data_IF_339333465711
#
_entry.id   IF_339333465711
#
_cell.length_a   1.000
_cell.length_b   1.000
_cell.length_c   1.000
_cell.angle_alpha   90.00
_cell.angle_beta   90.00
_cell.angle_gamma   90.00
#
_symmetry.space_group_name_H-M   'P 1'
#
loop_
_entity.id
_entity.type
_entity.pdbx_description
1 polymer ?
#
# COMPACT_ATOMS: atom_id res chain seq x y z
N UNK A 1 86.43 -10.78 -19.32
CA UNK A 1 85.86 -10.74 -17.45
C UNK A 1 84.48 -9.92 -17.09
N UNK A 2 84.00 -10.27 -16.60
CA UNK A 2 82.21 -9.42 -16.27
C UNK A 2 83.24 -8.23 -15.14
N UNK A 3 82.37 -7.33 -14.56
CA UNK A 3 81.07 -7.22 -14.14
C UNK A 3 79.97 -5.43 -14.73
N UNK A 4 79.40 -5.50 -14.23
CA UNK A 4 78.10 -5.73 -14.45
C UNK A 4 77.20 -4.48 -13.94
N UNK A 5 75.61 -4.24 -13.96
CA UNK A 5 74.73 -3.78 -13.95
C UNK A 5 75.01 -2.45 -13.61
N UNK A 6 73.51 -1.32 -13.47
CA UNK A 6 72.10 -1.74 -14.22
C UNK A 6 71.19 0.03 -13.73
N UNK A 7 70.58 -0.09 -14.95
CA UNK A 7 69.27 0.54 -14.91
C UNK A 7 68.95 2.11 -13.84
N UNK A 8 67.92 2.84 -14.48
CA UNK A 8 66.72 3.31 -14.50
C UNK A 8 66.51 4.70 -14.73
N UNK A 9 65.39 4.88 -15.49
CA UNK A 9 64.15 6.33 -15.67
C UNK A 9 64.77 7.09 -16.79
N UNK A 10 63.78 7.87 -17.54
CA UNK A 10 62.67 7.28 -17.33
C UNK A 10 62.05 8.65 -18.52
N UNK A 11 60.96 8.44 -19.06
CA UNK A 11 60.30 8.99 -20.56
C UNK A 11 58.73 9.94 -19.67
N UNK A 12 58.90 11.30 -20.07
CA UNK A 12 57.37 12.02 -20.51
C UNK A 12 57.42 13.06 -20.59
N UNK A 13 56.87 13.42 -22.00
CA UNK A 13 56.64 14.60 -22.00
C UNK A 13 55.35 15.13 -23.44
N UNK A 14 54.17 15.50 -23.29
CA UNK A 14 53.47 15.47 -24.38
C UNK A 14 53.64 15.77 -25.65
N UNK A 15 52.62 15.71 -26.79
CA UNK A 15 52.33 16.57 -28.00
C UNK A 15 50.85 15.62 -28.82
N UNK A 16 50.07 16.54 -28.82
CA UNK A 16 48.93 16.56 -29.25
C UNK A 16 48.95 15.50 -30.87
N UNK A 17 47.84 14.67 -31.52
CA UNK A 17 47.28 14.86 -32.44
C UNK A 17 45.58 13.69 -32.11
N UNK A 18 44.89 14.76 -32.67
CA UNK A 18 43.90 13.85 -33.30
C UNK A 18 43.38 12.32 -33.19
N UNK A 19 42.24 11.50 -32.82
CA UNK A 19 41.65 10.44 -32.83
C UNK A 19 39.98 10.86 -32.81
N UNK A 20 39.27 10.48 -34.02
CA UNK A 20 37.89 10.34 -33.86
C UNK A 20 37.61 9.25 -32.78
N UNK A 21 37.02 9.44 -31.81
CA UNK A 21 36.54 8.13 -31.03
C UNK A 21 34.37 8.04 -31.22
N UNK A 22 34.61 7.60 -32.08
CA UNK A 22 33.07 7.24 -32.73
C UNK A 22 32.07 6.73 -31.36
N UNK A 23 31.00 7.67 -31.79
CA UNK A 23 29.73 7.76 -31.22
C UNK A 23 29.30 6.17 -31.35
N UNK A 24 29.60 5.00 -30.96
CA UNK A 24 29.06 3.81 -30.91
C UNK A 24 27.70 3.69 -30.50
N UNK A 25 26.69 4.33 -31.34
CA UNK A 25 25.15 3.90 -31.02
C UNK A 25 24.87 2.87 -30.77
N UNK A 26 24.89 1.99 -29.42
CA UNK A 26 24.51 1.27 -28.57
C UNK A 26 22.80 1.78 -27.63
N UNK A 27 22.27 1.63 -29.14
CA UNK A 27 21.09 0.96 -29.04
C UNK A 27 20.69 -0.10 -28.52
N UNK A 28 21.09 -0.03 -26.92
CA UNK A 28 20.99 -1.55 -26.42
C UNK A 28 19.54 -1.31 -25.60
N UNK A 29 18.68 -2.43 -26.34
CA UNK A 29 17.78 -2.54 -25.62
C UNK A 29 17.22 -2.24 -25.41
N UNK A 30 16.17 -0.74 -24.94
CA UNK A 30 15.21 0.04 -23.98
C UNK A 30 14.28 -0.68 -24.16
N UNK A 31 13.82 -2.08 -23.83
CA UNK A 31 12.61 -2.50 -24.12
C UNK A 31 12.59 -4.35 -23.26
N UNK A 32 11.46 -3.66 -22.38
CA UNK A 32 11.01 -4.61 -21.45
C UNK A 32 11.54 -5.49 -20.38
N UNK A 33 12.77 -4.66 -19.79
CA UNK A 33 13.21 -4.94 -18.69
C UNK A 33 12.65 -4.86 -17.39
N UNK A 34 11.47 -6.03 -17.21
CA UNK A 34 10.81 -5.88 -15.29
C UNK A 34 11.80 -5.59 -14.79
N UNK A 35 11.86 -4.17 -14.15
CA UNK A 35 12.76 -4.61 -13.05
C UNK A 35 12.75 -5.42 -11.77
N UNK A 36 13.44 -6.46 -11.34
CA UNK A 36 13.55 -6.93 -10.47
C UNK A 36 13.70 -6.26 -8.95
N UNK A 37 12.75 -6.85 -8.16
CA UNK A 37 12.92 -5.75 -6.83
C UNK A 37 14.43 -6.10 -6.46
N UNK A 38 15.35 -6.74 -6.67
CA UNK A 38 16.41 -6.89 -5.65
C UNK A 38 17.33 -6.58 -6.85
N UNK A 39 17.35 -5.42 -7.92
CA UNK A 39 18.49 -4.75 -8.65
C UNK A 39 18.72 -3.74 -7.60
N UNK A 40 19.96 -3.04 -8.09
CA UNK A 40 20.46 -2.43 -7.07
C UNK A 40 19.83 -0.74 -7.39
N UNK A 41 19.69 -0.67 -8.50
CA UNK A 41 19.15 0.67 -8.89
C UNK A 41 17.34 0.83 -8.67
N UNK A 42 16.96 -0.42 -8.00
CA UNK A 42 15.51 -0.33 -8.23
C UNK A 42 15.08 0.76 -6.64
N UNK A 43 15.63 0.84 -6.08
CA UNK A 43 15.45 2.12 -4.98
C UNK A 43 15.11 3.26 -5.89
N UNK A 44 16.09 3.72 -6.12
CA UNK A 44 16.37 5.11 -6.90
C UNK A 44 15.75 5.47 -7.76
N UNK A 45 15.09 4.24 -8.96
CA UNK A 45 14.62 4.18 -10.21
C UNK A 45 12.75 4.48 -9.94
N UNK A 46 12.95 3.39 -8.66
CA UNK A 46 11.33 2.89 -8.62
C UNK A 46 10.52 3.41 -7.26
N UNK A 47 11.27 3.16 -6.41
CA UNK A 47 10.71 3.88 -5.04
C UNK A 47 10.89 5.07 -4.68
N UNK A 48 12.07 5.96 -4.54
CA UNK A 48 12.08 7.29 -4.45
C UNK A 48 11.23 7.96 -5.34
N UNK A 49 11.44 7.98 -6.63
CA UNK A 49 10.87 8.61 -7.73
C UNK A 49 9.82 8.90 -7.11
N UNK A 50 8.46 7.36 -6.62
CA UNK A 50 7.19 7.45 -6.07
C UNK A 50 7.27 7.63 -4.97
N UNK A 51 7.79 8.52 -4.13
CA UNK A 51 7.97 9.15 -2.58
C UNK A 51 7.71 8.07 -1.86
N UNK A 52 8.45 6.82 -2.12
CA UNK A 52 8.26 5.40 -1.11
C UNK A 52 10.11 5.37 -0.94
N UNK A 53 10.29 5.92 0.84
CA UNK A 53 11.50 5.47 1.24
C UNK A 53 11.73 4.58 2.40
N UNK A 54 13.31 3.88 2.02
CA UNK A 54 13.33 3.00 2.49
C UNK A 54 14.56 2.45 3.87
N UNK A 55 13.93 2.75 5.25
CA UNK A 55 15.26 2.91 6.52
C UNK A 55 16.15 1.58 5.89
N UNK A 56 17.34 1.39 5.83
CA UNK A 56 18.18 0.51 5.93
C UNK A 56 18.17 0.06 6.89
N UNK A 57 18.45 0.59 8.61
CA UNK A 57 18.31 0.55 9.80
C UNK A 57 16.94 0.19 10.32
N UNK A 58 17.66 -1.12 11.19
CA UNK A 58 16.56 -1.67 12.04
C UNK A 58 15.89 -0.67 12.74
N UNK A 59 14.77 -0.70 13.00
CA UNK A 59 14.02 0.43 14.86
C UNK A 59 15.12 -0.23 16.07
N UNK A 60 15.59 0.60 16.91
CA UNK A 60 15.56 -0.19 18.26
C UNK A 60 14.46 0.03 18.80
N UNK A 61 14.55 -0.58 20.31
CA UNK A 61 13.66 -1.13 21.34
C UNK A 61 12.95 0.10 21.55
N UNK A 62 13.65 1.08 21.43
CA UNK A 62 12.97 2.25 22.06
C UNK A 62 11.92 3.34 20.99
N UNK A 63 12.18 3.28 19.35
CA UNK A 63 11.51 3.86 18.26
C UNK A 63 10.45 2.75 18.09
N UNK A 64 10.60 1.56 18.24
CA UNK A 64 9.88 0.52 18.24
C UNK A 64 8.79 0.90 19.32
N UNK A 65 9.21 0.89 20.48
CA UNK A 65 8.02 1.35 22.13
C UNK A 65 6.86 2.35 21.94
N UNK A 66 8.04 3.40 21.13
CA UNK A 66 7.20 4.57 20.93
C UNK A 66 6.29 4.30 19.86
N UNK A 67 6.48 3.97 18.46
CA UNK A 67 5.33 3.33 17.59
C UNK A 67 4.61 2.66 18.00
N UNK A 68 4.60 1.75 18.90
CA UNK A 68 3.59 0.98 19.16
C UNK A 68 2.52 1.46 20.26
N UNK A 69 3.32 1.76 21.48
CA UNK A 69 2.56 3.18 22.60
C UNK A 69 1.58 3.68 21.09
N UNK A 70 2.07 4.87 20.21
CA UNK A 70 1.34 5.60 19.62
C UNK A 70 0.29 5.32 18.92
N UNK A 71 0.16 3.86 18.70
CA UNK A 71 -0.68 3.52 17.62
C UNK A 71 -1.48 2.55 18.22
N UNK A 72 -1.41 2.41 19.89
CA UNK A 72 -2.39 1.65 20.99
C UNK A 72 -1.99 0.30 21.01
N UNK A 73 -0.51 -0.16 20.04
CA UNK A 73 -0.18 -1.65 20.32
C UNK A 73 -0.13 -1.94 21.87
N UNK A 74 -0.33 -3.37 21.88
CA UNK A 74 0.02 -4.32 23.25
C UNK A 74 1.53 -4.38 22.87
N UNK A 75 2.61 -3.44 23.64
CA UNK A 75 3.88 -3.48 23.63
C UNK A 75 4.59 -5.01 24.48
N UNK A 76 4.01 -5.26 25.26
CA UNK A 76 4.90 -6.30 26.33
C UNK A 76 4.94 -7.51 25.31
N UNK A 77 5.90 -8.38 25.52
CA UNK A 77 5.81 -9.72 24.54
C UNK A 77 5.29 -10.50 26.07
N UNK A 78 4.05 -11.02 26.18
CA UNK A 78 3.81 -12.18 26.39
C UNK A 78 3.66 -13.45 25.59
N UNK A 79 5.08 -14.10 25.46
CA UNK A 79 5.59 -15.28 25.11
C UNK A 79 5.22 -16.25 25.29
N UNK A 80 4.17 -17.14 24.73
CA UNK A 80 3.54 -17.92 25.01
C UNK A 80 3.32 -19.67 24.13
N UNK A 81 4.34 -20.07 23.94
CA UNK A 81 4.84 -21.18 23.62
C UNK A 81 3.49 -21.89 22.90
N UNK A 82 3.54 -21.76 21.43
CA UNK A 82 2.54 -22.37 20.86
C UNK A 82 2.99 -23.55 19.62
N UNK A 83 1.84 -24.49 19.94
CA UNK A 83 1.96 -25.59 19.17
C UNK A 83 2.18 -25.53 17.61
N UNK A 84 1.47 -24.08 17.15
CA UNK A 84 1.57 -23.99 15.77
C UNK A 84 2.71 -23.57 15.33
N UNK A 85 3.51 -22.29 16.24
CA UNK A 85 4.86 -21.70 16.29
C UNK A 85 6.05 -22.67 16.00
N UNK A 86 5.66 -23.77 17.24
CA UNK A 86 6.33 -24.99 17.40
C UNK A 86 6.28 -25.89 16.08
N UNK A 87 5.46 -26.27 15.59
CA UNK A 87 5.33 -26.93 14.42
C UNK A 87 5.90 -26.34 12.96
N UNK A 88 5.34 -25.11 12.71
CA UNK A 88 5.63 -24.63 12.08
C UNK A 88 7.47 -24.28 11.75
N UNK A 89 7.94 -23.56 12.64
CA UNK A 89 9.64 -23.61 12.54
C UNK A 89 10.08 -25.12 13.13
N UNK A 90 9.72 -26.25 13.19
CA UNK A 90 10.42 -27.61 13.30
C UNK A 90 10.09 -27.96 11.38
N UNK A 91 8.71 -27.52 10.93
CA UNK A 91 8.59 -27.71 9.60
C UNK A 91 9.88 -27.09 8.51
N UNK A 92 10.22 -25.91 8.83
CA UNK A 92 10.77 -24.94 8.26
C UNK A 92 12.92 -25.59 8.82
N UNK A 93 12.99 -25.81 9.56
CA UNK A 93 13.84 -26.42 9.98
C UNK A 93 14.24 -28.01 9.36
N UNK A 94 13.40 -28.56 9.19
CA UNK A 94 13.79 -30.34 8.42
C UNK A 94 14.20 -29.70 6.93
N UNK A 95 13.04 -29.00 6.74
CA UNK A 95 13.76 -28.47 4.61
C UNK A 95 15.46 -27.82 4.79
N UNK A 96 15.74 -28.39 3.45
CA UNK A 96 17.27 -28.10 3.16
C UNK A 96 17.21 -26.52 2.65
N UNK A 97 15.79 -26.33 1.76
CA UNK A 97 15.64 -24.99 1.33
C UNK A 97 14.15 -24.87 1.17
N UNK A 98 13.54 -23.83 0.82
CA UNK A 98 12.09 -23.58 0.77
C UNK A 98 11.57 -22.56 -0.25
N UNK A 99 11.02 -23.50 -0.77
CA UNK A 99 10.58 -22.38 -2.40
C UNK A 99 9.31 -21.17 -1.96
N UNK A 100 9.19 -20.16 -2.29
CA UNK A 100 8.24 -18.86 -2.14
C UNK A 100 6.96 -19.87 -1.61
N UNK A 101 6.50 -20.73 -2.73
CA UNK A 101 5.18 -21.07 -3.15
C UNK A 101 5.21 -22.24 -1.51
N UNK A 102 6.31 -23.52 -1.27
CA UNK A 102 6.46 -23.75 -0.22
C UNK A 102 6.38 -23.28 1.11
N UNK A 103 6.89 -22.17 1.40
CA UNK A 103 6.79 -21.31 2.50
C UNK A 103 5.44 -20.59 2.52
N UNK A 104 4.64 -20.20 2.02
CA UNK A 104 3.34 -19.35 1.50
C UNK A 104 2.57 -20.17 1.76
N UNK A 105 2.19 -21.22 1.20
CA UNK A 105 1.75 -22.38 2.19
C UNK A 105 1.82 -23.00 3.41
N UNK A 106 3.05 -23.03 4.06
CA UNK A 106 3.28 -23.25 5.19
C UNK A 106 3.01 -22.05 6.10
N UNK A 107 3.22 -20.86 5.93
CA UNK A 107 2.55 -19.28 6.75
C UNK A 107 1.31 -19.44 6.82
N UNK A 108 0.40 -19.50 5.86
CA UNK A 108 -1.14 -19.88 5.79
C UNK A 108 -1.50 -20.05 6.94
N UNK A 109 -1.22 -21.55 7.34
CA UNK A 109 -1.76 -22.23 8.65
C UNK A 109 -0.96 -21.41 10.01
N UNK A 110 -0.19 -20.34 9.99
CA UNK A 110 0.78 -19.71 11.17
C UNK A 110 -0.12 -19.07 10.91
N UNK A 111 -0.33 -18.08 10.61
CA UNK A 111 -1.56 -16.63 10.10
C UNK A 111 -2.68 -17.03 10.55
N UNK A 112 -3.64 -17.90 9.82
CA UNK A 112 -4.41 -18.48 10.27
C UNK A 112 -4.78 -18.71 11.87
N UNK A 113 -4.24 -19.56 12.42
CA UNK A 113 -3.61 -19.64 14.22
C UNK A 113 -3.61 -18.43 14.63
N UNK A 114 -2.90 -17.34 14.36
CA UNK A 114 -2.83 -16.19 14.59
C UNK A 114 -3.59 -15.40 15.00
N UNK A 115 -4.56 -15.34 13.59
CA UNK A 115 -6.29 -14.54 13.47
C UNK A 115 -7.30 -15.09 13.71
N UNK A 116 -7.19 -16.60 14.67
CA UNK A 116 -8.19 -17.53 15.19
C UNK A 116 -9.13 -16.06 15.53
N UNK A 117 -8.92 -15.70 16.78
CA UNK A 117 -9.40 -14.59 17.52
C UNK A 117 -9.93 -13.32 16.97
N UNK A 118 -9.24 -12.76 15.64
CA UNK A 118 -9.77 -11.62 15.23
C UNK A 118 -10.12 -11.93 14.12
N UNK A 119 -11.58 -12.02 14.11
CA UNK A 119 -12.87 -12.52 13.36
C UNK A 119 -13.13 -11.32 12.34
N UNK A 120 -12.42 -10.37 12.77
CA UNK A 120 -12.72 -8.83 11.67
C UNK A 120 -11.91 -9.18 10.33
N UNK A 121 -10.86 -10.18 10.61
CA UNK A 121 -9.70 -10.08 9.94
C UNK A 121 -9.70 -11.22 8.54
N UNK A 122 -9.82 -11.18 7.43
CA UNK A 122 -9.78 -11.96 6.55
C UNK A 122 -8.27 -12.27 5.72
N UNK A 123 -8.03 -13.61 5.53
CA UNK A 123 -7.41 -13.96 4.67
C UNK A 123 -7.12 -14.07 3.04
N UNK A 124 -6.08 -13.70 2.18
CA UNK A 124 -6.29 -14.32 0.89
C UNK A 124 -4.54 -14.32 0.43
N UNK A 125 -4.52 -15.38 -0.33
CA UNK A 125 -3.33 -15.36 -0.88
C UNK A 125 -3.34 -15.35 -2.66
N UNK A 126 -1.77 -15.20 -3.34
CA UNK A 126 -1.41 -15.07 -4.74
C UNK A 126 -2.20 -13.93 -5.23
N UNK A 127 -3.22 -12.90 -4.94
CA UNK A 127 -3.66 -12.15 -5.32
C UNK A 127 -3.01 -10.92 -5.78
N UNK A 128 -3.55 -10.48 -6.83
CA UNK A 128 -3.06 -9.11 -7.32
C UNK A 128 -3.91 -8.23 -7.24
N UNK A 129 -2.75 -6.74 -6.34
CA UNK A 129 -3.89 -5.38 -6.80
C UNK A 129 -4.36 -4.84 -7.45
N UNK A 130 -5.89 -4.36 -7.50
CA UNK A 130 -6.34 -3.53 -8.77
C UNK A 130 -4.85 -2.16 -8.94
N UNK A 131 -5.55 -1.85 -10.10
CA UNK A 131 -4.31 -0.57 -10.68
C UNK A 131 -4.58 0.71 -9.71
N UNK A 132 -5.85 1.18 -9.52
CA UNK A 132 -6.31 2.24 -9.00
C UNK A 132 -5.93 2.51 -7.53
N UNK A 133 -5.13 1.77 -6.59
CA UNK A 133 -4.47 1.99 -5.50
C UNK A 133 -2.89 2.05 -5.55
N UNK A 134 -2.07 2.03 -6.84
CA UNK A 134 -0.73 2.05 -6.96
C UNK A 134 -0.70 3.59 -6.94
N UNK A 135 0.45 4.23 -6.03
CA UNK A 135 1.07 5.72 -5.72
C UNK A 135 1.75 6.25 -7.19
N UNK A 136 1.01 7.26 -7.60
CA UNK A 136 1.29 8.25 -9.15
C UNK A 136 1.55 7.05 -10.47
N UNK A 137 0.89 7.03 -10.74
CA UNK A 137 1.38 6.73 -12.85
C UNK A 137 2.23 7.60 -13.09
N UNK A 138 3.37 7.27 -13.40
CA UNK A 138 4.40 8.29 -14.34
C UNK A 138 3.93 8.47 -15.62
N UNK A 139 3.67 9.88 -15.79
CA UNK A 139 3.50 10.65 -17.08
C UNK A 139 4.64 9.78 -18.08
N UNK A 140 4.28 9.66 -19.62
CA UNK A 140 5.05 9.28 -20.70
C UNK A 140 6.30 9.66 -20.86
N UNK A 141 5.86 11.04 -20.41
CA UNK A 141 6.94 12.26 -20.35
C UNK A 141 8.20 12.09 -19.57
N UNK A 142 7.58 11.63 -18.24
CA UNK A 142 8.57 11.10 -17.20
C UNK A 142 9.26 9.58 -17.41
N UNK A 143 8.90 9.11 -18.22
CA UNK A 143 9.31 7.42 -18.47
C UNK A 143 10.42 7.87 -19.74
N UNK A 144 10.01 8.66 -20.84
CA UNK A 144 11.02 9.36 -21.84
C UNK A 144 12.26 9.78 -21.19
N UNK A 145 12.27 10.14 -20.57
CA UNK A 145 13.55 10.86 -19.71
C UNK A 145 14.70 9.76 -18.80
N UNK A 146 13.74 9.02 -18.65
CA UNK A 146 14.86 7.19 -18.11
C UNK A 146 14.73 7.77 -16.59
N UNK A 147 14.47 8.72 -15.89
CA UNK A 147 14.66 8.77 -14.24
C UNK A 147 13.88 8.32 -13.57
N UNK A 148 12.23 7.85 -13.46
CA UNK A 148 11.34 7.78 -12.93
C UNK A 148 10.75 6.25 -13.79
N UNK A 149 10.82 5.35 -12.87
CA UNK A 149 10.04 3.66 -13.45
C UNK A 149 8.63 4.13 -12.73
N UNK A 150 7.99 3.31 -13.30
CA UNK A 150 6.77 2.83 -12.34
C UNK A 150 6.43 1.80 -11.44
N UNK A 151 5.98 2.14 -10.55
CA UNK A 151 5.54 0.78 -9.20
C UNK A 151 4.77 0.02 -9.97
N UNK A 152 5.72 -1.22 -10.14
CA UNK A 152 4.59 -2.17 -10.62
C UNK A 152 3.05 -2.73 -9.63
N UNK A 153 2.16 -3.16 -10.26
CA UNK A 153 1.15 -3.10 -9.89
C UNK A 153 1.47 -4.77 -8.55
N UNK A 154 1.38 -4.20 -7.10
CA UNK A 154 1.29 -5.38 -6.59
C UNK A 154 0.98 -6.97 -6.44
N UNK A 155 1.48 -7.86 -6.17
CA UNK A 155 0.73 -9.27 -5.94
C UNK A 155 1.20 -9.84 -5.00
N UNK A 156 0.97 -9.69 -3.52
CA UNK A 156 1.33 -10.22 -2.12
C UNK A 156 1.08 -12.22 -2.10
N UNK A 157 2.19 -12.45 -1.68
CA UNK A 157 2.20 -13.87 -1.68
C UNK A 157 0.44 -14.42 -0.37
N UNK A 158 0.82 -12.84 0.39
CA UNK A 158 -0.38 -13.22 1.44
C UNK A 158 -0.99 -11.70 1.63
N UNK A 159 -2.40 -11.33 1.19
CA UNK A 159 -3.04 -9.96 1.90
C UNK A 159 -3.81 -10.18 3.28
N UNK A 160 -3.76 -9.49 4.13
CA UNK A 160 -5.04 -9.61 5.22
C UNK A 160 -5.34 -8.23 5.91
N UNK A 161 -6.26 -8.05 5.58
CA UNK A 161 -7.38 -6.70 6.31
C UNK A 161 -8.64 -7.49 6.55
N UNK A 162 -9.93 -6.47 6.55
CA UNK A 162 -11.05 -6.44 6.80
C UNK A 162 -12.07 -7.44 6.31
N UNK A 163 -12.87 -8.19 6.56
CA UNK A 163 -14.06 -9.09 6.09
C UNK A 163 -15.58 -8.15 6.02
N UNK A 164 -16.19 -7.94 5.22
CA UNK A 164 -17.43 -7.56 4.98
C UNK A 164 -18.17 -7.46 6.48
N UNK A 165 -18.29 -8.57 6.90
CA UNK A 165 -18.93 -8.45 8.18
C UNK A 165 -18.59 -7.44 9.16
N UNK A 166 -17.10 -6.78 9.32
CA UNK A 166 -16.42 -5.44 9.91
C UNK A 166 -17.14 -3.99 9.59
N UNK A 167 -18.15 -4.11 8.84
CA UNK A 167 -19.18 -2.74 7.95
C UNK A 167 -20.75 -3.44 8.19
N UNK A 168 -20.95 -2.48 8.19
CA UNK A 168 -22.40 -2.02 8.24
C UNK A 168 -22.97 -2.35 6.44
N UNK A 169 -23.76 -2.93 6.38
CA UNK A 169 -24.40 -2.42 5.01
C UNK A 169 -24.29 -1.30 4.55
N UNK A 170 -24.70 -0.82 4.84
CA UNK A 170 -24.72 1.37 4.65
C UNK A 170 -22.92 1.99 4.35
N UNK A 171 -22.40 1.21 5.53
CA UNK A 171 -21.08 1.45 5.21
C UNK A 171 -20.67 0.74 3.82
N UNK A 172 -20.77 -0.60 3.80
CA UNK A 172 -20.54 -0.84 2.19
C UNK A 172 -20.93 -0.57 0.69
N UNK A 173 -21.89 0.24 1.16
CA UNK A 173 -22.54 0.96 -0.12
C UNK A 173 -21.84 2.19 -0.46
N UNK A 174 -21.08 3.04 0.50
CA UNK A 174 -20.55 4.46 0.88
C UNK A 174 -19.36 3.65 0.30
N UNK A 175 -18.49 2.44 0.10
CA UNK A 175 -17.33 1.72 -0.06
C UNK A 175 -17.78 1.76 -1.92
N UNK A 176 -18.40 1.99 -2.46
CA UNK A 176 -18.92 2.09 -3.94
C UNK A 176 -18.79 3.64 -4.25
N UNK A 177 -17.92 3.60 -5.78
CA UNK A 177 -17.96 5.01 -6.38
C UNK A 177 -17.11 5.10 -6.86
N UNK A 178 -17.02 6.61 -7.55
CA UNK A 178 -15.94 6.73 -8.49
C UNK A 178 -15.58 8.46 -7.73
N UNK A 179 -14.69 8.16 -6.64
CA UNK A 179 -13.56 9.24 -5.76
C UNK A 179 -12.34 10.31 -7.09
N UNK A 180 -11.95 11.09 -6.57
CA UNK A 180 -11.27 12.09 -7.27
C UNK A 180 -9.73 11.51 -6.63
N UNK A 181 -8.60 11.18 -7.00
CA UNK A 181 -7.53 10.97 -7.14
C UNK A 181 -6.84 12.27 -6.09
N UNK A 182 -5.45 11.85 -6.15
CA UNK A 182 -4.46 13.15 -5.92
C UNK A 182 -4.29 13.94 -7.17
N UNK A 183 -4.60 13.47 -8.33
CA UNK A 183 -4.33 14.49 -9.65
C UNK A 183 -5.78 14.92 -10.05
N UNK A 184 -6.78 14.87 -9.10
CA UNK A 184 -8.24 14.87 -9.02
C UNK A 184 -8.83 14.52 -10.20
N UNK A 185 -8.57 13.10 -10.77
CA UNK A 185 -9.31 11.80 -12.02
C UNK A 185 -10.00 11.06 -10.88
N UNK A 186 -10.82 10.62 -11.68
CA UNK A 186 -11.87 9.36 -11.37
C UNK A 186 -11.50 8.45 -11.04
N UNK A 187 -11.53 7.65 -9.84
CA UNK A 187 -10.62 6.34 -9.49
C UNK A 187 -11.92 5.83 -8.51
N UNK A 188 -12.01 4.40 -8.97
CA UNK A 188 -13.19 3.52 -8.15
C UNK A 188 -12.77 3.64 -6.78
N UNK A 189 -13.43 3.87 -6.17
CA UNK A 189 -13.74 3.60 -4.29
C UNK A 189 -13.50 1.77 -3.89
N UNK A 190 -14.19 1.52 -4.69
CA UNK A 190 -14.35 -0.01 -4.57
C UNK A 190 -12.83 -0.68 -4.83
N UNK A 191 -12.32 -0.42 -5.61
CA UNK A 191 -10.93 -0.93 -6.45
C UNK A 191 -9.88 -0.69 -4.88
N UNK A 192 -10.41 0.96 -4.27
CA UNK A 192 -9.56 1.39 -3.51
C UNK A 192 -9.56 0.63 -1.89
N UNK A 193 -10.84 0.62 -2.09
CA UNK A 193 -11.53 0.10 -0.39
C UNK A 193 -11.78 -1.39 -0.67
N UNK A 194 -11.40 -2.34 -1.74
CA UNK A 194 -11.14 -3.75 -1.64
C UNK A 194 -10.10 -3.71 -2.79
N UNK A 195 -9.09 -3.55 -2.27
CA UNK A 195 -7.31 -4.03 -3.47
C UNK A 195 -7.97 -5.43 -4.20
N UNK A 196 -8.20 -6.00 -3.66
CA UNK A 196 -8.17 -7.86 -3.65
C UNK A 196 -9.78 -8.38 -3.16
N UNK A 197 -10.46 -9.62 -4.07
CA UNK A 197 -11.99 -10.08 -3.36
C UNK A 197 -11.70 -10.45 -2.10
N UNK A 198 -12.66 -9.66 -1.37
CA UNK A 198 -13.13 -9.74 -0.08
C UNK A 198 -12.46 -9.00 1.13
N UNK A 199 -11.01 -7.80 0.61
CA UNK A 199 -10.31 -7.96 1.83
C UNK A 199 -11.02 -6.73 1.73
N UNK A 200 -11.23 -6.27 2.84
CA UNK A 200 -11.53 -4.06 2.54
C UNK A 200 -9.85 -3.63 3.68
N UNK A 201 -9.49 -2.24 2.93
CA UNK A 201 -8.35 -2.09 3.78
C UNK A 201 -6.94 -2.65 4.07
N UNK A 202 -6.55 -3.27 3.27
CA UNK A 202 -5.62 -4.43 3.75
C UNK A 202 -4.77 -3.51 5.15
N UNK A 203 -4.27 -4.39 6.29
CA UNK A 203 -3.44 -3.80 7.30
C UNK A 203 -2.13 -4.30 7.41
N UNK A 204 -2.04 -5.72 6.71
CA UNK A 204 -0.93 -6.75 6.87
C UNK A 204 -0.75 -7.44 5.49
N UNK A 205 0.66 -7.46 4.89
CA UNK A 205 0.84 -8.16 3.55
C UNK A 205 1.71 -8.92 4.11
N UNK A 206 1.74 -9.61 3.04
CA UNK A 206 3.42 -10.92 3.01
C UNK A 206 4.00 -10.46 1.70
N UNK A 207 5.02 -10.85 1.10
CA UNK A 207 6.05 -11.08 0.26
C UNK A 207 7.13 -12.07 0.36
N UNK A 208 7.03 -13.03 -0.20
CA UNK A 208 8.20 -14.15 -0.13
C UNK A 208 9.08 -13.94 -1.50
N UNK A 209 10.32 -13.84 -1.50
CA UNK A 209 11.25 -13.90 -2.99
C UNK A 209 12.64 -14.72 -2.68
N UNK A 210 12.43 -14.95 -3.39
CA UNK A 210 13.31 -16.06 -3.69
C UNK A 210 14.61 -14.81 -4.16
N UNK A 211 14.83 -14.41 -4.76
CA UNK A 211 16.43 -13.63 -5.27
C UNK A 211 16.86 -13.15 -4.23
N UNK A 212 16.43 -12.33 -2.64
CA UNK A 212 17.00 -11.58 -2.19
C UNK A 212 15.91 -11.31 -0.67
N UNK A 213 16.68 -11.15 0.33
CA UNK A 213 15.26 -10.36 1.37
C UNK A 213 15.63 -8.85 0.93
N UNK A 214 16.53 -8.10 0.08
CA UNK A 214 16.74 -7.12 -0.18
C UNK A 214 15.34 -6.76 -1.23
N UNK A 215 15.14 -7.55 -2.34
CA UNK A 215 14.12 -8.00 -3.18
C UNK A 215 12.78 -7.98 -1.85
N UNK A 216 12.89 -8.75 -1.19
CA UNK A 216 11.59 -8.93 -0.54
C UNK A 216 10.94 -7.69 0.56
N UNK A 217 11.96 -6.53 1.28
CA UNK A 217 11.69 -4.89 1.36
C UNK A 217 10.97 -4.60 0.45
N UNK A 218 11.85 -4.20 -0.70
CA UNK A 218 11.24 -3.38 -1.88
C UNK A 218 10.23 -3.70 -2.45
N UNK A 219 9.54 -5.26 -2.52
CA UNK A 219 8.06 -5.89 -3.12
C UNK A 219 7.19 -4.93 -1.92
N UNK A 220 7.54 -5.23 -0.66
CA UNK A 220 6.65 -5.16 0.80
C UNK A 220 6.35 -3.69 0.70
N UNK A 221 7.22 -2.76 0.33
CA UNK A 221 7.57 -1.32 -0.14
C UNK A 221 6.12 -0.98 -0.49
N UNK A 222 6.38 -1.76 -2.20
CA UNK A 222 5.14 -1.51 -3.03
C UNK A 222 4.17 -1.73 -2.48
N UNK A 223 3.91 -2.96 -1.98
CA UNK A 223 2.41 -3.43 -1.49
C UNK A 223 1.90 -2.76 -0.56
N UNK A 224 3.03 -2.39 0.59
CA UNK A 224 2.04 -1.13 1.37
C UNK A 224 1.99 0.05 1.24
N UNK A 225 2.92 0.49 0.42
CA UNK A 225 2.08 2.05 -0.41
C UNK A 225 1.04 1.89 -0.95
N UNK A 226 1.11 1.22 -1.42
CA UNK A 226 -0.13 0.77 -2.47
C UNK A 226 -1.77 0.70 -0.87
N UNK A 227 -1.46 0.20 -0.41
CA UNK A 227 -2.84 0.41 0.95
C UNK A 227 -2.46 1.07 2.00
N UNK A 228 -1.34 1.78 2.15
CA UNK A 228 -1.70 3.39 2.45
C UNK A 228 -1.80 4.27 1.66
N UNK A 229 -1.92 4.65 0.15
CA UNK A 229 -2.24 5.19 -0.60
C UNK A 229 -3.67 5.70 -0.99
N UNK A 230 -4.18 4.08 -1.18
CA UNK A 230 -5.57 4.20 -1.37
C UNK A 230 -6.91 4.51 0.09
N UNK A 231 -6.09 4.27 1.06
CA UNK A 231 -6.53 4.96 2.31
C UNK A 231 -6.49 6.78 2.25
N UNK A 232 -5.55 7.22 1.99
CA UNK A 232 -4.94 8.37 1.54
C UNK A 232 -5.91 8.87 0.69
N UNK A 233 -5.79 8.69 -0.59
CA UNK A 233 -6.88 8.75 -1.65
C UNK A 233 -8.46 9.15 -0.46
N UNK A 234 -8.69 8.09 -0.42
CA UNK A 234 -10.14 7.97 0.32
C UNK A 234 -10.12 8.95 1.83
N UNK A 235 -9.07 9.49 2.42
CA UNK A 235 -9.16 10.40 3.14
C UNK A 235 -9.20 11.66 2.47
N UNK A 236 -8.75 12.26 1.26
CA UNK A 236 -8.62 13.15 0.77
C UNK A 236 -10.36 13.38 0.35
N UNK A 237 -10.97 12.40 -0.44
CA UNK A 237 -12.35 12.52 -0.83
C UNK A 237 -13.30 12.52 0.41
N UNK A 238 -13.07 12.16 1.66
CA UNK A 238 -13.73 12.32 2.72
C UNK A 238 -13.82 13.85 3.79
N UNK A 239 -12.73 14.56 2.74
CA UNK A 239 -12.20 15.68 3.47
C UNK A 239 -12.99 17.19 3.07
N UNK A 240 -13.47 18.40 3.32
CA UNK A 240 -13.58 19.52 2.68
C UNK A 240 -12.05 20.00 2.66
N UNK A 241 -11.98 20.40 1.62
CA UNK A 241 -10.46 20.74 1.52
C UNK A 241 -10.53 22.31 1.65
N UNK A 242 -11.26 23.24 2.27
CA UNK A 242 -11.06 24.29 2.66
C UNK A 242 -11.02 24.72 4.15
N UNK A 243 -11.41 23.46 5.07
CA UNK A 243 -12.28 23.45 6.41
C UNK A 243 -11.09 22.71 7.06
N UNK A 244 -10.26 21.40 6.97
CA UNK A 244 -9.18 21.32 7.80
C UNK A 244 -8.21 20.89 7.84
N UNK A 245 -7.21 21.52 6.81
CA UNK A 245 -5.88 21.86 6.42
C UNK A 245 -5.13 22.09 7.58
N UNK A 246 -5.77 22.29 9.16
CA UNK A 246 -5.07 22.82 10.02
C UNK A 246 -5.61 21.99 11.10
N UNK A 247 -6.77 20.73 11.05
CA UNK A 247 -7.16 20.48 12.02
C UNK A 247 -5.90 18.94 12.49
N UNK A 248 -5.49 19.64 14.23
CA UNK A 248 -4.19 18.36 13.93
C UNK A 248 -4.83 17.28 14.73
N UNK A 249 -6.09 17.02 14.99
CA UNK A 249 -6.54 15.69 15.40
C UNK A 249 -6.82 15.16 14.10
N UNK A 250 -7.65 15.47 12.95
CA UNK A 250 -7.73 14.78 12.03
C UNK A 250 -6.64 14.62 11.32
N UNK A 251 -5.83 15.08 11.36
CA UNK A 251 -4.20 14.87 10.88
C UNK A 251 -3.78 13.89 11.39
N UNK A 252 -4.00 13.73 13.02
CA UNK A 252 -3.35 12.61 13.59
C UNK A 252 -4.09 11.13 13.63
N UNK A 253 -5.69 11.34 13.35
CA UNK A 253 -6.12 10.17 13.04
C UNK A 253 -5.96 9.76 11.68
N UNK A 254 -5.60 10.27 10.78
CA UNK A 254 -5.43 10.11 9.70
C UNK A 254 -4.03 9.38 9.91
N UNK A 255 -2.92 9.67 9.92
CA UNK A 255 -1.74 8.63 10.38
C UNK A 255 -1.56 7.41 11.09
N UNK A 256 -2.42 7.72 11.84
CA UNK A 256 -2.91 5.97 12.67
C UNK A 256 -4.01 5.12 11.66
N UNK A 257 -4.28 5.77 10.40
CA UNK A 257 -5.46 4.84 9.47
C UNK A 257 -4.33 4.71 8.55
N UNK A 258 -3.80 5.08 8.24
CA UNK A 258 -2.36 5.52 6.87
C UNK A 258 -1.22 4.85 7.40
N UNK A 259 -1.30 3.62 8.64
CA UNK A 259 -0.62 3.02 8.90
C UNK A 259 -0.64 1.27 7.98
N UNK A 260 0.51 0.71 7.64
CA UNK A 260 -0.09 -0.76 7.45
C UNK A 260 1.61 -1.62 7.92
N UNK A 261 1.12 -2.48 8.03
CA UNK A 261 2.40 -3.66 8.12
C UNK A 261 2.67 -4.85 7.21
N UNK A 262 4.32 -4.86 7.00
CA UNK A 262 4.60 -6.30 6.15
C UNK A 262 5.60 -7.55 6.72
N UNK A 263 5.58 -8.47 5.94
CA UNK A 263 6.38 -9.33 6.55
C UNK A 263 7.62 -10.05 4.64
N UNK A 264 8.22 -9.57 4.86
CA UNK A 264 9.32 -9.64 3.74
C UNK A 264 10.43 -11.23 4.06
N UNK A 265 10.16 -12.11 3.25
CA UNK A 265 10.81 -13.31 3.46
C UNK A 265 11.31 -14.06 2.27
N UNK A 266 12.87 -14.09 2.78
CA UNK A 266 13.78 -14.81 1.84
C UNK A 266 14.31 -16.25 2.74
N UNK A 267 14.03 -17.31 1.75
CA UNK A 267 14.42 -18.67 2.00
C UNK A 267 14.23 -18.95 3.66
N UNK A 268 15.10 -18.70 4.68
CA UNK A 268 14.63 -18.90 6.03
C UNK A 268 14.47 -17.13 7.01
N UNK A 269 14.59 -16.64 6.60
CA UNK A 269 14.69 -15.53 7.29
C UNK A 269 13.41 -14.38 6.97
N UNK A 270 12.77 -14.47 7.69
CA UNK A 270 11.49 -13.03 7.84
C UNK A 270 11.97 -11.66 8.30
N UNK A 271 11.54 -10.86 7.89
CA UNK A 271 11.82 -9.08 8.20
C UNK A 271 10.35 -8.20 8.35
N UNK A 272 9.92 -8.28 9.28
CA UNK A 272 9.12 -7.68 10.12
C UNK A 272 8.95 -5.92 9.63
N UNK A 273 8.22 -5.29 8.93
CA UNK A 273 8.45 -3.84 8.90
C UNK A 273 7.06 -3.26 8.94
N UNK A 274 6.88 -1.86 9.30
CA UNK A 274 6.54 -1.10 9.61
C UNK A 274 6.08 -0.10 8.19
N UNK A 275 5.01 0.63 7.98
CA UNK A 275 4.68 1.32 6.96
C UNK A 275 3.66 2.74 7.32
N UNK A 276 4.34 3.76 6.97
CA UNK A 276 3.39 4.92 7.41
C UNK A 276 3.29 5.87 6.25
N UNK A 277 2.36 6.42 6.04
CA UNK A 277 1.99 7.97 5.18
C UNK A 277 1.59 9.02 5.61
N UNK A 278 2.46 9.87 5.78
CA UNK A 278 1.33 11.06 6.11
C UNK A 278 1.34 12.00 5.39
N UNK A 279 0.67 11.48 4.14
CA UNK A 279 0.07 12.10 2.80
C UNK A 279 1.14 13.12 1.75
N UNK A 280 1.04 14.03 2.28
CA UNK A 280 1.94 14.82 1.14
C UNK A 280 3.56 14.91 1.72
N UNK A 281 3.90 13.96 2.63
CA UNK A 281 5.03 13.46 3.02
C UNK A 281 5.44 11.80 2.41
N UNK A 282 6.75 11.65 2.18
CA UNK A 282 6.88 10.44 1.32
C UNK A 282 6.63 9.20 2.26
N UNK A 283 6.39 8.03 1.95
CA UNK A 283 5.94 6.69 2.39
C UNK A 283 7.21 6.01 2.96
N UNK A 284 7.33 5.88 4.27
CA UNK A 284 8.43 5.69 5.21
C UNK A 284 8.12 4.34 5.46
N UNK A 285 9.17 3.11 5.37
CA UNK A 285 9.38 1.83 5.56
C UNK A 285 10.39 1.84 6.75
N UNK A 286 10.44 1.20 8.13
CA UNK A 286 11.20 0.80 8.78
C UNK A 286 11.23 -0.92 8.80
N UNK A 287 12.22 -1.27 9.33
CA UNK A 287 12.08 -2.60 9.45
C UNK A 287 12.12 -2.84 10.92
N UNK A 288 11.09 -3.74 11.72
CA UNK A 288 11.21 -3.46 13.18
C UNK A 288 11.92 -4.73 13.84
N UNK A 289 11.86 -5.53 13.17
CA UNK A 289 12.92 -6.60 13.63
C UNK A 289 13.38 -8.20 12.19
N UNK A 290 14.00 -8.57 12.58
CA UNK A 290 14.72 -9.65 11.37
C UNK A 290 14.67 -10.90 12.40
N UNK A 291 13.96 -12.08 11.61
CA UNK A 291 13.68 -13.26 12.53
C UNK A 291 14.15 -14.83 11.64
N UNK A 292 14.38 -15.61 12.48
CA UNK A 292 14.98 -16.82 11.97
C UNK A 292 13.56 -18.20 12.05
N UNK A 293 12.92 -18.08 10.78
CA UNK A 293 12.08 -19.00 10.51
C UNK A 293 12.42 -20.73 10.90
N UNK A 294 13.49 -21.06 11.19
CA UNK A 294 14.14 -22.01 11.47
C UNK A 294 14.29 -22.39 13.03
N UNK A 295 14.12 -21.00 13.77
CA UNK A 295 14.20 -21.25 15.40
C UNK A 295 13.37 -21.07 16.05
N UNK A 296 12.48 -22.02 17.34
CA UNK A 296 11.06 -21.58 17.93
C UNK A 296 10.69 -20.39 18.55
N UNK A 297 12.07 -19.79 19.02
CA UNK A 297 12.08 -18.61 19.83
C UNK A 297 11.45 -17.27 18.84
N UNK A 298 12.55 -17.64 18.17
CA UNK A 298 12.40 -16.25 16.70
C UNK A 298 10.69 -16.51 16.19
N UNK A 299 10.29 -17.79 15.64
CA UNK A 299 8.56 -17.95 15.51
C UNK A 299 7.71 -17.36 15.98
N UNK A 300 7.77 -17.46 17.73
CA UNK A 300 7.60 -17.56 19.05
C UNK A 300 7.11 -16.05 18.79
N UNK A 301 8.69 -15.36 18.92
CA UNK A 301 8.79 -13.92 19.01
C UNK A 301 7.65 -12.74 17.75
N UNK A 302 8.09 -13.43 17.01
CA UNK A 302 6.93 -12.89 15.66
C UNK A 302 5.59 -13.10 15.75
N UNK A 303 5.08 -14.29 15.82
CA UNK A 303 3.85 -14.67 15.78
C UNK A 303 3.14 -13.57 17.18
N UNK A 304 4.26 -13.41 18.08
CA UNK A 304 3.86 -12.62 19.39
C UNK A 304 3.29 -11.11 18.83
N UNK A 305 4.63 -10.67 17.97
CA UNK A 305 4.56 -8.71 17.63
C UNK A 305 3.03 -8.78 16.14
N UNK A 306 2.70 -10.25 15.40
CA UNK A 306 1.89 -9.67 14.43
C UNK A 306 0.17 -10.17 15.19
N UNK A 307 0.52 -10.74 16.15
CA UNK A 307 -0.46 -10.94 16.88
C UNK A 307 -1.00 -9.58 17.21
N UNK A 308 0.40 -8.69 18.10
CA UNK A 308 -0.36 -7.46 18.62
C UNK A 308 -0.27 -6.58 17.12
N UNK A 309 -0.14 -6.57 16.35
CA UNK A 309 -0.50 -5.79 15.12
C UNK A 309 -2.26 -5.78 14.74
N UNK A 310 -2.81 -7.61 15.00
CA UNK A 310 -4.28 -7.63 14.53
C UNK A 310 -4.98 -7.11 15.72
N UNK A 311 -4.34 -7.06 17.46
CA UNK A 311 -5.22 -6.14 18.25
C UNK A 311 -5.16 -4.71 17.91
N UNK A 312 -4.14 -4.40 17.20
CA UNK A 312 -4.52 -2.79 16.68
C UNK A 312 -5.19 -2.11 15.55
N UNK A 313 -4.87 -3.74 14.45
CA UNK A 313 -5.77 -3.66 13.53
C UNK A 313 -7.54 -3.44 13.43
N UNK A 314 -7.72 -4.28 14.53
CA UNK A 314 -9.45 -4.38 14.84
C UNK A 314 -9.69 -3.09 15.97
N UNK A 315 -8.94 -3.05 16.79
CA UNK A 315 -9.36 -1.94 17.86
C UNK A 315 -9.36 -0.56 17.54
N UNK A 316 -8.01 -0.09 17.14
CA UNK A 316 -7.30 0.89 16.48
C UNK A 316 -8.01 1.70 14.99
N UNK A 317 -7.53 1.08 14.12
CA UNK A 317 -7.74 1.51 12.58
C UNK A 317 -8.95 0.86 12.30
N UNK A 318 -9.67 -0.01 12.08
CA UNK A 318 -10.86 -0.73 11.79
C UNK A 318 -12.07 0.06 12.50
N UNK A 319 -11.44 1.03 13.21
CA UNK A 319 -12.16 2.53 14.21
C UNK A 319 -12.18 3.73 13.16
N UNK A 320 -10.60 3.56 13.05
CA UNK A 320 -10.24 5.31 12.35
C UNK A 320 -10.89 5.12 10.95
N UNK A 321 -11.04 3.92 10.45
CA UNK A 321 -11.83 3.68 8.76
C UNK A 321 -13.47 4.28 9.36
N UNK A 322 -13.84 3.48 9.91
CA UNK A 322 -15.21 3.72 10.30
C UNK A 322 -15.43 5.28 10.50
N UNK A 323 -14.69 6.11 11.17
CA UNK A 323 -14.86 7.72 11.71
C UNK A 323 -14.71 8.07 9.99
N UNK A 324 -13.89 7.56 9.17
CA UNK A 324 -13.48 8.45 7.86
C UNK A 324 -14.59 7.98 7.20
N UNK A 325 -15.09 7.09 7.24
CA UNK A 325 -16.59 6.53 6.45
C UNK A 325 -17.98 7.34 7.18
N UNK A 326 -17.95 7.60 8.36
CA UNK A 326 -18.49 8.72 8.90
C UNK A 326 -18.51 10.05 8.27
N UNK A 327 -17.41 10.56 8.14
CA UNK A 327 -17.76 11.93 7.70
C UNK A 327 -17.95 12.07 6.42
N UNK A 328 -17.40 10.75 5.54
CA UNK A 328 -17.76 11.19 4.20
C UNK A 328 -19.41 10.51 3.83
N UNK A 329 -20.22 10.31 4.73
CA UNK A 329 -21.35 9.87 4.70
C UNK A 329 -21.98 11.12 5.31
N UNK A 330 -21.49 12.23 6.11
CA UNK A 330 -21.72 13.13 6.34
C UNK A 330 -21.75 14.20 5.16
N UNK A 331 -20.88 14.45 3.97
CA UNK A 331 -20.22 15.00 2.63
C UNK A 331 -21.07 14.56 2.17
N UNK A 332 -21.78 13.32 1.52
CA UNK A 332 -22.72 13.29 0.89
C UNK A 332 -24.23 13.34 1.41
N UNK A 333 -24.18 13.03 2.51
CA UNK A 333 -25.93 13.72 2.91
C UNK A 333 -25.91 15.58 3.10
N UNK A 334 -24.71 15.65 3.11
CA UNK A 334 -24.76 17.35 3.04
C UNK A 334 -25.43 18.32 1.09
N UNK A 335 -24.41 17.09 0.29
CA UNK A 335 -24.88 17.85 -1.11
C UNK A 335 -25.69 17.16 -1.56
N UNK A 336 -26.35 15.63 -0.99
CA UNK A 336 -27.88 15.31 -0.96
C UNK A 336 -28.72 16.46 -0.52
N UNK A 337 -28.46 17.27 0.37
CA UNK A 337 -29.38 18.40 0.97
C UNK A 337 -29.24 19.62 0.12
N UNK A 338 -28.19 19.97 -0.22
CA UNK A 338 -27.95 20.70 -1.60
C UNK A 338 -28.79 20.69 -2.81
N UNK A 339 -28.34 19.95 -3.17
CA UNK A 339 -28.88 19.44 -4.43
C UNK A 339 -31.08 19.00 -4.36
N UNK A 340 -31.06 18.78 -3.05
CA UNK A 340 -32.84 18.78 -2.93
C UNK A 340 -33.29 20.34 -3.29
N UNK A 341 -32.89 21.14 -2.82
CA UNK A 341 -33.08 22.37 -2.60
C UNK A 341 -33.02 23.57 -3.95
N UNK A 342 -32.54 22.87 -4.85
CA UNK A 342 -32.21 23.53 -6.00
C UNK A 342 -33.07 23.00 -7.17
N UNK A 343 -33.59 21.31 -6.82
CA UNK A 343 -34.65 21.65 -7.90
C UNK A 343 -36.13 22.40 -7.21
N UNK A 344 -36.69 23.54 -7.77
CA UNK A 344 -37.96 23.71 -7.54
C UNK A 344 -38.78 23.18 -7.53
N UNK A 345 -39.92 22.74 -6.53
CA UNK A 345 -41.58 21.79 -6.21
C UNK A 345 -42.44 22.86 -7.16
N UNK A 346 -41.97 22.55 -8.01
CA UNK A 346 -43.28 23.24 -9.32
C UNK A 346 -43.83 21.83 -10.38
N UNK A 347 -44.94 21.20 -9.40
CA UNK A 347 -46.19 20.87 -10.02
C UNK A 347 -46.97 19.98 -8.97
N UNK A 348 -48.19 20.77 -8.86
CA UNK A 348 -48.94 19.71 -7.77
C UNK A 348 -49.68 19.18 -9.14
N UNK A 349 -49.78 17.62 -8.61
CA UNK A 349 -50.94 16.55 -8.97
C UNK A 349 -50.64 15.43 -9.03
N UNK A 350 -51.55 14.27 -8.97
CA UNK A 350 -51.38 12.92 -9.11
C UNK A 350 -50.78 12.20 -7.49
N UNK A 351 -51.69 11.60 -6.51
CA UNK A 351 -51.33 10.28 -6.37
C UNK A 351 -51.48 9.13 -7.15
N UNK A 352 -50.35 8.31 -6.87
CA UNK A 352 -50.57 7.01 -6.72
C UNK A 352 -49.30 6.11 -5.96
N UNK A 353 -50.00 4.99 -5.68
CA UNK A 353 -49.19 3.78 -5.53
C UNK A 353 -47.52 3.57 -5.82
N UNK A 354 -46.84 2.98 -4.95
CA UNK A 354 -45.77 2.15 -5.69
C UNK A 354 -44.68 3.39 -5.45
N UNK A 355 -42.92 3.15 -4.56
CA UNK A 355 -42.00 3.23 -5.10
C UNK A 355 -40.76 3.22 -3.71
N UNK A 356 -40.86 1.75 -3.14
CA UNK A 356 -39.79 1.57 -1.88
C UNK A 356 -38.37 1.29 -3.18
N UNK A 357 -38.29 1.04 -4.25
CA UNK A 357 -37.20 1.42 -5.54
C UNK A 357 -36.79 2.35 -5.79
N UNK A 358 -37.32 3.78 -5.58
CA UNK A 358 -36.91 4.84 -6.21
C UNK A 358 -35.53 5.47 -5.06
N UNK A 359 -35.83 5.29 -3.92
CA UNK A 359 -34.94 5.87 -3.17
C UNK A 359 -33.36 5.61 -3.29
N UNK A 360 -33.04 4.43 -3.25
CA UNK A 360 -31.88 3.51 -3.85
C UNK A 360 -31.30 4.32 -5.16
N UNK A 361 -32.00 3.82 -6.03
CA UNK A 361 -31.19 4.67 -7.51
C UNK A 361 -31.10 6.12 -7.38
N UNK A 362 -31.97 7.36 -6.73
CA UNK A 362 -31.87 8.53 -6.79
C UNK A 362 -30.42 8.51 -5.34
N UNK A 363 -30.29 7.71 -4.11
CA UNK A 363 -29.11 7.76 -3.39
C UNK A 363 -27.77 7.13 -4.29
N UNK A 364 -27.49 6.63 -5.25
CA UNK A 364 -26.47 5.73 -6.08
C UNK A 364 -26.32 7.07 -7.18
N UNK A 365 -27.15 7.57 -7.48
CA UNK A 365 -27.08 9.01 -8.30
C UNK A 365 -26.66 9.91 -7.80
N UNK A 366 -26.78 10.19 -6.49
CA UNK A 366 -26.54 11.09 -5.90
C UNK A 366 -24.83 10.95 -5.69
N UNK A 367 -24.76 9.67 -4.67
CA UNK A 367 -23.36 9.33 -4.09
C UNK A 367 -22.39 9.79 -5.86
N UNK A 368 -23.24 9.67 -7.22
CA UNK A 368 -22.27 9.59 -8.35
C UNK A 368 -22.12 11.32 -8.41
N UNK A 369 -23.02 12.10 -7.86
CA UNK A 369 -23.02 13.33 -8.25
C UNK A 369 -22.07 14.28 -7.17
N UNK A 370 -21.75 13.99 -6.14
CA UNK A 370 -20.80 14.50 -5.02
C UNK A 370 -19.88 14.15 -5.28
N UNK A 371 -19.49 13.13 -6.38
CA UNK A 371 -18.43 12.49 -6.41
C UNK A 371 -17.81 13.70 -8.20
N UNK A 372 -18.71 13.44 -8.46
CA UNK A 372 -18.37 14.58 -9.77
C UNK A 372 -18.35 15.55 -9.71
N UNK A 373 -19.07 16.70 -8.47
CA UNK A 373 -18.88 18.06 -8.10
C UNK A 373 -17.00 18.22 -7.67
N UNK A 374 -16.66 17.27 -7.08
CA UNK A 374 -15.22 17.47 -5.98
C UNK A 374 -14.19 17.06 -7.18
N UNK A 375 -14.68 17.10 -8.65
CA UNK A 375 -13.90 17.12 -9.73
C UNK A 375 -13.18 18.13 -10.35
N UNK A 376 -12.16 18.37 -11.06
CA UNK A 376 -11.90 20.15 -11.16
C UNK A 376 -12.48 20.25 -12.62
N UNK A 377 -12.72 21.51 -12.93
CA UNK A 377 -13.79 22.07 -14.35
C UNK A 377 -13.84 21.40 -15.19
N UNK A 378 -12.47 20.96 -15.96
CA UNK A 378 -12.41 20.48 -17.32
C UNK A 378 -12.66 18.69 -17.05
N UNK A 379 -13.04 18.39 -15.94
CA UNK A 379 -13.93 16.70 -15.63
C UNK A 379 -15.12 16.82 -16.05
N UNK A 380 -15.66 18.25 -15.45
CA UNK A 380 -16.86 18.27 -15.55
C UNK A 380 -17.42 17.88 -17.33
N UNK A 381 -16.43 18.88 -17.73
CA UNK A 381 -16.98 18.68 -19.14
C UNK A 381 -17.03 17.37 -19.60
N UNK A 382 -16.75 16.57 -19.72
CA UNK A 382 -16.24 15.24 -20.21
C UNK A 382 -17.52 14.50 -19.73
N UNK A 383 -18.04 14.89 -18.55
CA UNK A 383 -19.43 14.41 -17.91
C UNK A 383 -20.73 14.40 -18.78
N UNK A 384 -20.58 15.57 -19.08
CA UNK A 384 -21.06 16.25 -20.02
C UNK A 384 -21.21 15.66 -21.49
N UNK A 385 -20.23 15.40 -22.22
CA UNK A 385 -19.99 14.88 -23.61
C UNK A 385 -20.07 13.43 -23.37
N UNK A 386 -20.25 12.70 -22.48
CA UNK A 386 -20.54 11.07 -22.77
C UNK A 386 -22.00 10.93 -21.86
N UNK A 387 -22.45 12.20 -21.22
CA UNK A 387 -24.08 12.15 -21.68
C UNK A 387 -25.20 11.94 -22.92
N UNK A 388 -24.38 12.60 -23.84
CA UNK A 388 -25.29 12.45 -25.22
C UNK A 388 -24.96 11.23 -26.25
N UNK A 389 -24.23 10.16 -26.08
CA UNK A 389 -24.42 9.47 -26.31
C UNK A 389 -24.77 7.75 -26.02
N UNK A 390 -25.60 7.74 -25.21
CA UNK A 390 -26.52 6.82 -24.96
C UNK A 390 -27.69 7.38 -24.85
#
# INVERSE_FOLDING_TARGET
MSPSRSASRSLSRRSHNSRQSSWSTEHSSICERKASFGCADYRSTTLEPNNIIVEDQQLDDERWSRLAFALGMPFGESLRASSATNKFAQQIRSQRSVTSREMTELLVPLLASIAKDHHTLKCRTDTAFYRDAVPDEVTASEIEDGWKMQLPTPKPAITLGYSNSSFTSHQLELQQGIIANNNNEPCDLHQLSQPVPDIYWPCFVVEVQEDSMLAARNACAGSAATCNNALMIFAAAAQEPQRHYHDADFLWNLSKAAQSFSLGINGKIACLNTHNSEGYLPHGVATIRTYRLDDEKEVEAMAARIRSIFVWAENCRLRSICDLLATFDRRVQMECSRLAVVIPQDRPGSTDSARSGGQRRRRRSIIKAVLADSLPGWAKDYHASVSVLN
#
